data_IF_182917870630
#
_entry.id   IF_182917870630
#
_cell.length_a   1.000
_cell.length_b   1.000
_cell.length_c   1.000
_cell.angle_alpha   90.00
_cell.angle_beta   90.00
_cell.angle_gamma   90.00
#
_symmetry.space_group_name_H-M   'P 1'
#
loop_
_entity.id
_entity.type
_entity.pdbx_description
1 polymer ?
#
# COMPACT_ATOMS: atom_id res chain seq x y z
N UNK A 1 -37.16 7.54 -75.70
CA UNK A 1 -35.47 7.41 -75.81
C UNK A 1 -34.82 7.79 -74.23
N UNK A 2 -34.31 6.59 -73.40
CA UNK A 2 -33.49 7.24 -72.53
C UNK A 2 -33.16 8.43 -72.00
N UNK A 3 -33.65 8.96 -71.05
CA UNK A 3 -33.11 9.52 -69.80
C UNK A 3 -33.29 8.44 -67.91
N UNK A 4 -31.90 8.13 -67.99
CA UNK A 4 -31.55 7.52 -66.63
C UNK A 4 -31.79 9.05 -65.23
N UNK A 5 -32.63 9.09 -64.02
CA UNK A 5 -31.70 9.83 -63.80
C UNK A 5 -31.49 8.65 -62.16
N UNK A 6 -29.96 8.41 -61.72
CA UNK A 6 -29.27 8.07 -60.67
C UNK A 6 -30.43 8.10 -59.17
N UNK A 7 -30.61 6.77 -58.91
CA UNK A 7 -31.70 6.69 -57.71
C UNK A 7 -30.29 6.93 -56.44
N UNK A 8 -30.78 7.90 -55.79
CA UNK A 8 -30.03 7.63 -53.88
C UNK A 8 -30.46 6.74 -53.47
N UNK A 9 -29.89 5.65 -52.90
CA UNK A 9 -29.96 4.67 -52.26
C UNK A 9 -29.29 5.70 -50.27
N UNK A 10 -30.85 6.04 -50.13
CA UNK A 10 -30.58 6.35 -48.73
C UNK A 10 -31.09 5.02 -47.68
N UNK A 11 -29.70 4.25 -47.20
CA UNK A 11 -29.95 3.22 -46.01
C UNK A 11 -30.14 3.73 -45.16
N UNK A 12 -31.91 3.67 -44.68
CA UNK A 12 -32.27 3.87 -43.73
C UNK A 12 -32.37 2.51 -42.79
N UNK A 13 -31.22 2.66 -41.82
CA UNK A 13 -31.01 1.70 -41.12
C UNK A 13 -32.05 2.22 -39.40
N UNK A 14 -33.17 1.22 -39.48
CA UNK A 14 -34.03 1.12 -38.57
C UNK A 14 -33.58 1.27 -37.00
N UNK A 15 -33.23 2.28 -36.56
CA UNK A 15 -32.58 2.33 -34.79
C UNK A 15 -33.85 1.89 -34.94
N UNK A 16 -34.04 0.13 -34.63
CA UNK A 16 -35.59 0.35 -33.63
C UNK A 16 -35.20 0.83 -31.99
N UNK A 17 -36.01 1.65 -31.47
CA UNK A 17 -35.72 2.42 -30.07
C UNK A 17 -35.87 1.03 -29.34
N UNK A 18 -34.41 1.05 -28.60
CA UNK A 18 -35.20 0.34 -27.22
C UNK A 18 -35.78 1.09 -26.59
N UNK A 19 -36.99 1.03 -25.78
CA UNK A 19 -38.06 1.42 -24.95
C UNK A 19 -36.97 1.41 -23.76
N UNK A 20 -36.50 2.62 -23.16
CA UNK A 20 -36.08 3.10 -22.28
C UNK A 20 -37.13 2.48 -21.06
N UNK A 21 -37.75 1.26 -20.80
CA UNK A 21 -37.73 1.15 -19.75
C UNK A 21 -37.65 1.89 -18.62
N UNK A 22 -38.42 2.95 -17.93
CA UNK A 22 -38.23 2.98 -16.75
C UNK A 22 -39.11 2.21 -15.88
N UNK A 23 -38.05 0.90 -15.62
CA UNK A 23 -37.89 0.43 -14.64
C UNK A 23 -37.16 1.04 -13.25
N UNK A 24 -38.29 1.91 -12.97
CA UNK A 24 -38.28 2.59 -11.53
C UNK A 24 -37.75 1.49 -10.35
N UNK A 25 -35.91 0.98 -10.44
CA UNK A 25 -35.31 0.31 -9.37
C UNK A 25 -36.36 1.03 -8.07
N UNK A 26 -37.08 0.60 -7.17
CA UNK A 26 -37.48 1.09 -6.22
C UNK A 26 -36.95 0.94 -4.95
N UNK A 27 -35.89 1.39 -5.01
CA UNK A 27 -34.39 1.35 -4.18
C UNK A 27 -35.09 2.49 -2.92
N UNK A 28 -35.14 2.67 -1.69
CA UNK A 28 -35.45 3.50 -1.01
C UNK A 28 -34.15 4.32 -0.85
N UNK A 29 -34.34 5.73 -1.47
CA UNK A 29 -33.12 6.90 -1.03
C UNK A 29 -32.49 6.70 0.51
N UNK A 30 -31.56 5.79 0.52
CA UNK A 30 -30.93 5.69 1.86
C UNK A 30 -30.60 7.00 2.00
N UNK A 31 -30.45 7.47 2.99
CA UNK A 31 -30.43 8.55 3.58
C UNK A 31 -28.60 8.36 4.01
N UNK A 32 -27.92 9.62 4.35
CA UNK A 32 -26.71 9.58 4.68
C UNK A 32 -26.52 9.03 6.35
N UNK A 33 -27.54 8.94 6.94
CA UNK A 33 -27.53 8.26 8.11
C UNK A 33 -27.85 6.95 8.39
N UNK A 34 -28.61 6.43 7.78
CA UNK A 34 -28.90 5.36 7.30
C UNK A 34 -27.20 4.60 6.65
N UNK A 35 -26.92 4.72 5.44
CA UNK A 35 -25.84 4.70 4.78
C UNK A 35 -24.71 4.08 5.61
N UNK A 36 -24.16 5.40 6.77
CA UNK A 36 -23.62 5.16 8.19
C UNK A 36 -23.65 3.91 8.90
N UNK A 37 -24.86 4.15 9.30
CA UNK A 37 -25.49 2.97 10.29
C UNK A 37 -25.26 1.41 9.57
N UNK A 38 -25.79 1.43 8.30
CA UNK A 38 -25.20 0.18 7.66
C UNK A 38 -23.83 -0.25 7.26
N UNK A 39 -22.90 0.67 7.03
CA UNK A 39 -21.40 0.67 7.09
C UNK A 39 -20.95 0.10 8.32
N UNK A 40 -21.21 1.32 9.64
CA UNK A 40 -20.65 0.53 10.72
C UNK A 40 -21.30 -0.90 11.42
N UNK A 41 -22.38 -1.17 10.73
CA UNK A 41 -22.56 -2.60 10.96
C UNK A 41 -21.93 -3.79 10.42
N UNK A 42 -21.53 -3.39 9.20
CA UNK A 42 -21.28 -4.24 8.37
C UNK A 42 -19.30 -3.98 8.89
N UNK A 43 -18.80 -3.02 9.37
CA UNK A 43 -17.30 -3.48 9.76
C UNK A 43 -17.22 -3.73 11.04
N UNK A 44 -17.86 -3.97 11.67
CA UNK A 44 -17.76 -4.08 13.63
C UNK A 44 -19.22 -5.87 13.72
N UNK A 45 -19.10 -6.27 13.14
CA UNK A 45 -20.53 -7.30 12.49
C UNK A 45 -19.53 -8.64 13.50
N UNK A 46 -19.97 -9.16 14.41
CA UNK A 46 -19.59 -10.34 15.59
C UNK A 46 -20.37 -11.65 15.33
N UNK A 47 -21.98 -11.34 14.26
CA UNK A 47 -22.38 -12.84 14.08
C UNK A 47 -23.58 -12.80 12.83
N UNK A 48 -23.76 -13.75 11.91
CA UNK A 48 -23.91 -13.62 10.22
C UNK A 48 -24.98 -13.20 10.72
N UNK A 49 -26.07 -13.66 11.54
CA UNK A 49 -27.38 -12.50 11.71
C UNK A 49 -27.59 -11.14 11.83
N UNK A 50 -26.23 -10.24 11.74
CA UNK A 50 -26.53 -8.80 12.33
C UNK A 50 -25.92 -8.31 10.54
N UNK A 51 -25.52 -9.46 9.32
CA UNK A 51 -25.56 -9.18 8.05
C UNK A 51 -27.21 -9.61 7.41
N UNK A 52 -27.81 -10.19 7.96
CA UNK A 52 -29.21 -10.61 7.38
C UNK A 52 -29.86 -9.55 7.13
N UNK A 53 -30.71 -9.16 5.98
CA UNK A 53 -31.78 -8.36 6.05
C UNK A 53 -31.12 -6.41 5.43
N UNK A 54 -30.10 -6.91 5.45
CA UNK A 54 -28.73 -5.77 5.16
C UNK A 54 -28.88 -5.68 3.42
N UNK A 55 -28.97 -4.45 3.12
CA UNK A 55 -28.93 -4.47 1.13
C UNK A 55 -27.25 -4.19 0.97
N UNK A 56 -27.29 -5.05 -0.51
CA UNK A 56 -25.70 -4.23 -1.34
C UNK A 56 -25.45 -3.38 -1.25
N UNK A 57 -24.07 -2.57 -1.16
CA UNK A 57 -22.71 -3.52 -0.67
C UNK A 57 -22.60 -4.28 0.71
N UNK A 58 -23.42 -3.47 1.61
CA UNK A 58 -23.26 -3.37 3.02
C UNK A 58 -23.48 -5.31 3.35
N UNK A 59 -24.06 -5.88 2.95
CA UNK A 59 -24.55 -7.25 3.35
C UNK A 59 -23.09 -8.18 3.15
N UNK A 60 -22.53 -8.10 1.80
CA UNK A 60 -21.34 -8.29 1.14
C UNK A 60 -19.76 -8.09 2.54
N UNK A 61 -19.86 -6.24 2.64
CA UNK A 61 -18.64 -6.41 3.63
C UNK A 61 -19.20 -6.83 4.85
N UNK A 62 -20.22 -7.21 5.79
CA UNK A 62 -20.81 -7.44 7.01
C UNK A 62 -20.24 -9.12 6.82
N UNK A 63 -20.63 -9.86 5.63
CA UNK A 63 -20.27 -11.53 5.87
C UNK A 63 -18.49 -11.30 5.51
N UNK A 64 -17.79 -10.44 4.49
CA UNK A 64 -16.39 -10.66 4.62
C UNK A 64 -15.67 -10.25 5.97
N UNK A 65 -16.24 -9.31 6.52
CA UNK A 65 -15.48 -8.69 7.77
C UNK A 65 -15.83 -10.37 9.07
N UNK A 66 -17.14 -11.33 9.03
CA UNK A 66 -17.05 -11.97 9.76
C UNK A 66 -16.21 -13.63 9.49
N UNK A 67 -16.24 -13.63 8.17
CA UNK A 67 -15.12 -14.37 7.47
C UNK A 67 -13.94 -14.28 7.95
N UNK A 68 -12.94 -13.27 7.84
CA UNK A 68 -12.20 -12.57 8.07
C UNK A 68 -11.89 -13.09 9.64
N UNK A 69 -12.59 -12.40 10.70
CA UNK A 69 -12.47 -12.67 12.00
C UNK A 69 -12.84 -14.21 12.17
N UNK A 70 -13.69 -14.63 11.97
CA UNK A 70 -13.28 -15.91 12.21
C UNK A 70 -12.45 -17.11 11.46
N UNK A 71 -11.84 -16.18 10.31
CA UNK A 71 -11.00 -17.14 9.34
C UNK A 71 -11.78 -18.17 9.10
N UNK A 72 -13.17 -18.44 8.72
CA UNK A 72 -13.99 -19.07 8.03
C UNK A 72 -13.93 -19.19 6.87
N UNK A 73 -13.28 -19.50 5.76
CA UNK A 73 -13.00 -19.60 4.42
C UNK A 73 -14.38 -20.20 3.66
N UNK A 74 -15.23 -21.08 4.51
CA UNK A 74 -16.45 -21.22 3.75
C UNK A 74 -17.62 -20.29 3.56
N UNK A 75 -17.39 -19.33 4.79
CA UNK A 75 -18.05 -17.83 4.45
C UNK A 75 -17.74 -16.82 2.78
N UNK A 76 -16.67 -17.00 2.47
CA UNK A 76 -16.08 -16.51 1.19
C UNK A 76 -16.71 -17.29 -0.07
N UNK A 77 -17.32 -18.97 0.29
CA UNK A 77 -17.67 -19.36 -1.03
C UNK A 77 -19.13 -19.13 -1.30
N UNK A 78 -19.61 -18.24 -0.10
CA UNK A 78 -21.33 -18.13 0.45
C UNK A 78 -21.49 -16.53 0.00
N UNK A 79 -20.22 -15.91 0.13
CA UNK A 79 -20.83 -14.38 -0.20
C UNK A 79 -21.18 -14.28 -1.68
N UNK A 80 -21.43 -15.27 -2.20
CA UNK A 80 -22.03 -14.71 -3.70
C UNK A 80 -23.53 -14.38 -3.82
N UNK A 81 -23.29 -13.16 -3.09
CA UNK A 81 -24.76 -12.41 -3.94
C UNK A 81 -24.81 -12.01 -5.10
N UNK A 82 -25.83 -12.60 -5.57
CA UNK A 82 -26.26 -12.53 -6.87
C UNK A 82 -24.87 -12.72 -8.37
N UNK A 83 -25.42 -13.42 -9.17
CA UNK A 83 -24.93 -13.32 -10.38
C UNK A 83 -25.08 -12.15 -10.88
N UNK A 84 -23.91 -11.20 -11.19
CA UNK A 84 -23.90 -10.15 -11.94
C UNK A 84 -24.06 -10.85 -13.36
N UNK A 85 -24.82 -10.60 -14.25
CA UNK A 85 -25.83 -11.30 -15.08
C UNK A 85 -24.95 -12.46 -15.88
N UNK A 86 -24.32 -13.32 -16.06
CA UNK A 86 -23.19 -14.17 -16.39
C UNK A 86 -21.87 -14.41 -16.14
N UNK A 87 -21.79 -13.83 -14.66
CA UNK A 87 -20.62 -14.59 -14.50
C UNK A 87 -20.66 -15.72 -13.50
N UNK A 88 -19.57 -16.88 -13.49
CA UNK A 88 -19.71 -18.05 -12.29
C UNK A 88 -19.31 -17.46 -11.16
N UNK A 89 -19.59 -18.14 -9.83
CA UNK A 89 -19.86 -17.77 -8.80
C UNK A 89 -18.43 -17.41 -7.99
N UNK A 90 -17.90 -19.05 -8.71
CA UNK A 90 -16.29 -19.05 -8.17
C UNK A 90 -15.36 -17.85 -8.88
N UNK A 91 -15.61 -17.00 -10.11
CA UNK A 91 -15.35 -15.51 -10.63
C UNK A 91 -15.41 -14.68 -10.09
N UNK A 92 -16.49 -14.56 -9.37
CA UNK A 92 -16.54 -13.24 -8.24
C UNK A 92 -15.62 -12.66 -7.92
N UNK A 93 -15.90 -11.23 -8.37
CA UNK A 93 -14.62 -10.16 -7.63
C UNK A 93 -14.98 -10.21 -6.09
N UNK A 94 -16.18 -10.19 -5.56
CA UNK A 94 -16.64 -10.14 -3.97
C UNK A 94 -16.04 -11.72 -3.40
N UNK A 95 -16.01 -12.89 -3.84
CA UNK A 95 -15.52 -13.76 -3.77
C UNK A 95 -13.68 -13.46 -3.17
N UNK A 96 -13.38 -13.14 -4.14
CA UNK A 96 -11.59 -12.36 -4.42
C UNK A 96 -11.35 -12.35 -3.14
N UNK A 97 -12.31 -10.81 -2.87
CA UNK A 97 -11.87 -9.77 -2.11
C UNK A 97 -12.35 -10.38 -0.75
N UNK A 98 -13.14 -11.37 -0.48
CA UNK A 98 -13.47 -12.13 0.51
C UNK A 98 -12.04 -12.87 1.18
N UNK A 99 -11.84 -13.76 -0.01
CA UNK A 99 -10.36 -14.48 0.13
C UNK A 99 -8.97 -13.65 0.59
N UNK A 100 -8.52 -12.48 0.01
CA UNK A 100 -7.92 -11.55 0.26
C UNK A 100 -8.03 -10.94 1.84
N UNK A 101 -9.22 -10.53 1.80
CA UNK A 101 -9.63 -10.06 3.44
C UNK A 101 -8.91 -11.03 4.74
N UNK A 102 -9.82 -12.40 4.72
CA UNK A 102 -9.44 -13.23 5.40
C UNK A 102 -7.51 -13.85 5.37
N UNK A 103 -6.98 -13.75 4.02
CA UNK A 103 -5.69 -13.70 3.77
C UNK A 103 -5.17 -12.64 4.98
N UNK A 104 -5.25 -11.56 4.62
CA UNK A 104 -4.56 -10.34 5.37
C UNK A 104 -4.94 -10.48 6.83
N UNK A 105 -6.22 -10.66 7.70
CA UNK A 105 -6.38 -10.92 8.75
C UNK A 105 -5.93 -11.74 9.53
N UNK A 106 -5.02 -13.65 8.49
CA UNK A 106 -4.88 -14.29 9.62
C UNK A 106 -3.67 -14.18 9.13
N UNK A 107 -3.10 -13.70 8.61
CA UNK A 107 -1.73 -14.01 7.81
C UNK A 107 -1.31 -15.05 7.06
N UNK A 108 -1.83 -15.85 6.35
CA UNK A 108 -2.16 -16.92 5.68
C UNK A 108 -1.76 -16.59 4.15
N UNK A 109 -0.75 -16.53 3.76
CA UNK A 109 -0.61 -16.21 2.67
C UNK A 109 -0.62 -17.44 1.52
N UNK A 110 -0.99 -18.57 1.86
CA UNK A 110 -1.77 -19.70 0.96
C UNK A 110 -3.14 -19.06 0.65
N UNK A 111 -3.91 -18.36 1.39
CA UNK A 111 -5.12 -18.12 0.89
C UNK A 111 -5.66 -17.52 -0.41
N UNK A 112 -4.12 -16.69 -0.65
CA UNK A 112 -3.89 -15.36 -1.88
C UNK A 112 -4.12 -16.22 -3.58
N UNK A 113 -3.92 -17.90 -3.24
CA UNK A 113 -3.97 -18.94 -4.42
C UNK A 113 -5.16 -19.28 -4.09
N UNK A 114 -6.51 -18.88 -3.74
CA UNK A 114 -8.07 -19.36 -3.96
C UNK A 114 -8.64 -18.34 -4.57
N UNK A 115 -7.95 -16.97 -4.53
CA UNK A 115 -8.36 -16.04 -5.51
C UNK A 115 -8.02 -15.83 -7.26
N UNK A 116 -8.82 -15.85 -8.00
CA UNK A 116 -8.79 -15.92 -9.46
C UNK A 116 -8.26 -14.80 -9.94
N UNK A 117 -8.49 -13.74 -9.88
CA UNK A 117 -7.97 -12.19 -10.25
C UNK A 117 -6.24 -12.35 -10.00
N UNK A 118 -5.77 -12.65 -11.11
CA UNK A 118 -4.18 -12.23 -11.01
C UNK A 118 -3.38 -11.04 -10.44
N UNK A 119 -4.00 -9.89 -10.54
CA UNK A 119 -3.69 -8.81 -10.33
C UNK A 119 -4.41 -8.46 -8.69
N UNK A 120 -4.99 -9.37 -8.14
CA UNK A 120 -5.79 -9.51 -6.63
C UNK A 120 -4.79 -10.49 -6.18
N UNK A 121 -4.59 -11.54 -6.77
CA UNK A 121 -3.71 -12.22 -6.38
C UNK A 121 -2.12 -11.72 -6.15
N UNK A 122 -1.80 -11.06 -6.61
CA UNK A 122 -0.47 -10.45 -6.69
C UNK A 122 -0.98 -9.25 -5.49
N UNK A 123 -1.45 -8.66 -5.50
CA UNK A 123 -1.93 -7.50 -4.35
C UNK A 123 -1.77 -8.51 -3.23
N UNK A 124 -2.66 -9.40 -2.60
CA UNK A 124 -2.20 -10.50 -1.55
C UNK A 124 -1.20 -10.66 -1.37
N UNK A 125 -0.19 -10.95 -2.05
CA UNK A 125 1.15 -11.78 -2.16
C UNK A 125 1.84 -10.71 -1.20
N UNK A 126 2.01 -9.43 -2.22
CA UNK A 126 2.61 -8.67 -1.86
C UNK A 126 3.08 -7.75 -0.31
N UNK A 127 1.49 -8.15 -0.34
CA UNK A 127 1.07 -7.57 1.18
C UNK A 127 1.43 -8.66 2.30
N UNK A 128 1.39 -9.84 1.95
CA UNK A 128 1.18 -11.06 3.11
C UNK A 128 2.72 -11.56 2.87
N UNK A 129 3.42 -11.40 2.27
CA UNK A 129 4.64 -12.50 2.02
C UNK A 129 5.70 -11.59 2.70
N UNK A 130 5.78 -10.44 2.64
CA UNK A 130 6.88 -9.29 3.76
C UNK A 130 6.03 -9.62 4.94
N UNK A 131 5.61 -9.73 5.52
CA UNK A 131 4.46 -9.78 6.69
C UNK A 131 5.01 -11.37 7.50
N UNK A 132 5.16 -12.49 6.76
CA UNK A 132 5.41 -13.74 6.75
C UNK A 132 7.02 -13.72 7.16
N UNK A 133 7.89 -12.90 6.48
CA UNK A 133 9.48 -13.19 6.80
C UNK A 133 9.69 -12.33 7.99
N UNK A 134 8.90 -10.86 8.38
CA UNK A 134 8.99 -10.39 9.59
C UNK A 134 8.77 -10.97 10.86
N UNK A 135 7.72 -11.45 10.78
CA UNK A 135 7.15 -12.14 12.00
C UNK A 135 7.82 -13.67 12.28
N UNK A 136 8.61 -14.42 12.18
CA UNK A 136 9.40 -15.25 11.92
C UNK A 136 8.54 -16.50 11.87
N UNK A 137 7.11 -16.63 11.96
CA UNK A 137 5.96 -17.85 12.27
C UNK A 137 5.80 -18.52 10.73
N UNK A 138 6.60 -18.63 9.44
CA UNK A 138 6.62 -19.35 8.86
C UNK A 138 7.77 -20.72 9.23
N UNK A 139 6.95 -21.63 9.80
CA UNK A 139 7.66 -23.04 9.89
C UNK A 139 7.49 -23.30 8.10
N UNK A 140 8.23 -23.56 7.14
CA UNK A 140 9.04 -23.58 5.66
C UNK A 140 9.05 -25.73 5.34
N UNK A 141 8.13 -26.60 5.29
CA UNK A 141 8.51 -27.27 4.64
C UNK A 141 7.57 -27.86 3.57
N UNK A 142 7.68 -28.64 2.31
CA UNK A 142 8.87 -28.34 1.22
C UNK A 142 8.69 -27.89 0.07
N UNK A 143 9.40 -27.53 -0.49
CA UNK A 143 9.53 -27.18 -2.36
C UNK A 143 8.32 -26.91 -2.88
N UNK A 144 7.28 -28.00 -2.97
CA UNK A 144 6.68 -27.92 -3.95
C UNK A 144 5.45 -27.21 -4.01
N UNK A 145 5.03 -26.31 -2.98
CA UNK A 145 4.78 -24.86 -3.53
C UNK A 145 5.03 -23.69 -3.79
N UNK A 146 6.17 -23.57 -3.67
CA UNK A 146 7.39 -22.40 -4.00
C UNK A 146 7.15 -22.03 -5.59
N UNK A 147 7.34 -23.02 -6.66
CA UNK A 147 7.27 -22.84 -7.95
C UNK A 147 5.91 -22.28 -8.20
N UNK A 148 4.55 -22.51 -7.83
CA UNK A 148 3.51 -22.17 -7.97
C UNK A 148 3.07 -20.52 -7.82
N UNK A 149 3.83 -20.03 -6.81
CA UNK A 149 4.34 -18.44 -6.86
C UNK A 149 4.19 -17.87 -8.12
N UNK A 150 5.06 -18.00 -8.96
CA UNK A 150 5.70 -17.46 -10.55
C UNK A 150 4.53 -17.97 -10.97
N UNK A 151 4.15 -18.62 -11.19
CA UNK A 151 3.00 -19.20 -12.23
C UNK A 151 1.99 -18.03 -12.13
N UNK A 152 1.48 -17.63 -10.89
CA UNK A 152 0.47 -16.42 -10.92
C UNK A 152 1.10 -15.30 -11.40
N UNK A 153 2.68 -15.38 -10.92
CA UNK A 153 3.24 -13.37 -11.57
C UNK A 153 2.66 -13.63 -13.63
N UNK A 154 3.41 -15.05 -13.92
CA UNK A 154 3.29 -15.08 -15.25
C UNK A 154 1.65 -15.41 -15.88
N UNK A 155 0.56 -15.11 -15.20
CA UNK A 155 -0.76 -14.94 -15.41
C UNK A 155 -1.36 -13.17 -16.01
N UNK A 156 -0.43 -12.61 -14.93
CA UNK A 156 -0.77 -10.78 -15.08
C UNK A 156 -0.25 -10.39 -16.73
N UNK A 157 -1.26 -10.27 -17.46
CA UNK A 157 -0.98 -9.47 -18.91
C UNK A 157 -1.19 -7.86 -18.87
N UNK A 158 0.15 -7.58 -18.46
CA UNK A 158 0.05 -6.42 -18.04
C UNK A 158 -0.21 -5.03 -19.40
N UNK A 159 -0.99 -4.34 -18.94
CA UNK A 159 -2.19 -2.90 -20.28
C UNK A 159 -1.20 -1.80 -19.60
N UNK A 160 -0.66 -1.49 -18.42
CA UNK A 160 -0.40 -0.18 -18.17
C UNK A 160 0.64 -0.22 -17.05
N UNK A 161 1.47 0.80 -17.16
CA UNK A 161 2.71 0.89 -16.44
C UNK A 161 2.29 0.47 -14.51
N UNK A 162 1.42 0.25 -14.45
CA UNK A 162 0.69 -0.23 -12.61
C UNK A 162 1.13 -1.35 -12.77
N UNK A 163 0.62 -2.39 -14.00
CA UNK A 163 0.47 -3.52 -14.03
C UNK A 163 1.71 -4.41 -14.34
N UNK A 164 2.76 -3.80 -14.87
CA UNK A 164 4.00 -3.83 -15.36
C UNK A 164 4.80 -4.17 -14.16
N UNK A 165 4.50 -2.60 -13.31
CA UNK A 165 5.00 -2.70 -12.06
C UNK A 165 4.62 -3.94 -10.94
N UNK A 166 3.24 -4.16 -10.76
CA UNK A 166 2.51 -5.20 -10.30
C UNK A 166 2.86 -7.05 -10.39
N UNK A 167 3.39 -6.57 -11.63
CA UNK A 167 4.28 -8.01 -12.35
C UNK A 167 5.16 -8.32 -11.94
N UNK A 168 6.48 -7.11 -11.54
CA UNK A 168 7.26 -7.23 -11.53
C UNK A 168 7.85 -7.35 -10.13
N UNK A 169 7.15 -6.62 -9.39
CA UNK A 169 6.90 -6.86 -8.12
C UNK A 169 6.68 -8.19 -7.51
N UNK A 170 5.45 -8.84 -8.26
CA UNK A 170 5.09 -10.41 -7.87
C UNK A 170 6.30 -10.96 -8.39
N UNK A 171 6.78 -10.92 -8.84
CA UNK A 171 8.12 -12.01 -9.28
C UNK A 171 9.63 -11.78 -8.50
N UNK A 172 9.63 -10.60 -7.46
CA UNK A 172 10.43 -9.60 -6.86
C UNK A 172 9.76 -10.87 -5.72
N UNK A 173 8.71 -10.63 -5.13
CA UNK A 173 8.53 -11.19 -3.77
C UNK A 173 8.37 -12.94 -4.14
N UNK A 174 7.72 -13.49 -4.88
CA UNK A 174 8.11 -14.76 -5.46
C UNK A 174 9.44 -15.60 -5.68
N UNK A 175 10.44 -14.99 -5.72
CA UNK A 175 12.20 -15.25 -6.14
C UNK A 175 12.13 -15.04 -4.37
N UNK A 176 12.06 -13.68 -3.89
CA UNK A 176 12.79 -14.05 -1.84
C UNK A 176 11.84 -15.17 -1.40
N UNK A 177 10.60 -15.15 -1.85
CA UNK A 177 9.95 -16.52 -1.03
C UNK A 177 10.42 -18.15 -1.03
N UNK A 178 10.71 -17.94 -2.43
CA UNK A 178 10.99 -19.30 -3.40
C UNK A 178 12.62 -19.65 -3.11
N UNK A 179 13.18 -18.50 -2.28
CA UNK A 179 14.35 -18.48 -2.45
C UNK A 179 15.20 -18.44 -3.54
N UNK A 180 14.60 -18.58 -4.87
CA UNK A 180 14.88 -18.60 -6.07
C UNK A 180 15.72 -17.29 -6.53
N UNK A 181 16.75 -17.03 -7.25
CA UNK A 181 17.32 -15.99 -7.72
C UNK A 181 16.87 -15.93 -9.60
N UNK A 182 17.16 -17.02 -9.99
CA UNK A 182 16.46 -16.98 -11.30
C UNK A 182 15.49 -15.72 -11.26
N UNK A 183 14.45 -15.95 -10.63
CA UNK A 183 13.08 -15.50 -10.70
C UNK A 183 13.52 -13.87 -10.59
N UNK A 184 14.72 -13.42 -9.82
CA UNK A 184 14.60 -11.91 -9.54
C UNK A 184 14.87 -11.36 -11.29
N UNK A 185 15.47 -12.23 -11.85
CA UNK A 185 15.21 -11.89 -13.10
C UNK A 185 14.15 -11.24 -14.06
N UNK A 186 12.87 -12.06 -13.55
CA UNK A 186 11.69 -11.79 -14.32
C UNK A 186 11.32 -10.65 -13.47
N UNK A 187 11.93 -10.04 -12.65
CA UNK A 187 11.45 -8.62 -11.38
C UNK A 187 11.92 -7.50 -12.39
N UNK A 188 12.68 -7.62 -13.39
CA UNK A 188 13.29 -6.94 -14.14
C UNK A 188 12.44 -5.89 -14.89
N UNK A 189 12.40 -4.33 -15.06
CA UNK A 189 11.36 -3.86 -15.80
C UNK A 189 12.81 -2.82 -16.60
N UNK A 190 12.89 -2.80 -17.44
CA UNK A 190 13.98 -1.85 -18.56
C UNK A 190 13.87 -0.46 -18.12
N UNK A 191 14.21 0.36 -17.85
CA UNK A 191 14.67 1.43 -17.99
C UNK A 191 13.81 2.09 -16.49
N UNK A 192 13.53 1.12 -15.12
CA UNK A 192 13.24 1.56 -14.31
C UNK A 192 14.17 1.39 -13.05
N UNK A 193 14.88 2.52 -12.39
CA UNK A 193 15.33 2.06 -11.17
C UNK A 193 14.69 1.36 -9.97
N UNK A 194 13.28 1.56 -9.81
CA UNK A 194 12.58 0.71 -8.47
C UNK A 194 12.57 -0.58 -9.11
N UNK A 195 12.48 -0.92 -10.17
CA UNK A 195 12.36 -2.62 -10.65
C UNK A 195 13.98 -3.26 -11.34
N UNK A 196 15.10 -2.43 -10.87
CA UNK A 196 16.09 -3.32 -11.56
C UNK A 196 16.74 -4.71 -11.11
N UNK A 197 15.46 -5.06 -9.93
CA UNK A 197 16.25 -6.58 -9.47
C UNK A 197 17.34 -6.21 -7.92
N UNK A 198 17.89 -5.42 -8.12
CA UNK A 198 18.15 -4.73 -6.90
C UNK A 198 18.05 -5.34 -5.89
N UNK A 199 16.84 -4.40 -5.27
CA UNK A 199 16.36 -5.20 -3.87
C UNK A 199 15.70 -7.21 -3.64
N UNK A 200 15.45 -7.61 -5.04
CA UNK A 200 15.48 -8.29 -4.66
C UNK A 200 16.29 -9.83 -4.93
N UNK A 201 17.32 -9.58 -5.23
CA UNK A 201 18.91 -9.84 -5.16
C UNK A 201 19.57 -10.05 -3.31
N UNK A 202 19.58 -8.39 -2.96
CA UNK A 202 19.60 -8.19 -1.59
C UNK A 202 18.90 -9.20 -1.02
N UNK A 203 17.52 -9.15 -0.87
CA UNK A 203 16.67 -10.01 -0.20
C UNK A 203 17.16 -11.56 0.21
N UNK A 204 17.32 -11.84 -1.00
CA UNK A 204 17.81 -13.52 -1.18
C UNK A 204 19.28 -13.38 -0.61
N UNK A 205 20.32 -12.56 -1.04
CA UNK A 205 21.54 -12.52 -0.78
C UNK A 205 21.65 -12.36 1.05
N UNK A 206 21.53 -11.83 1.41
CA UNK A 206 21.04 -11.88 2.56
C UNK A 206 20.40 -12.55 3.53
N UNK A 207 19.24 -13.67 3.36
CA UNK A 207 18.62 -14.75 3.64
C UNK A 207 19.74 -15.46 4.26
N UNK A 208 20.36 -15.96 2.57
CA UNK A 208 21.19 -17.15 2.48
C UNK A 208 22.57 -16.75 2.81
N UNK A 209 22.93 -16.03 3.17
CA UNK A 209 24.35 -15.12 3.36
C UNK A 209 25.10 -15.55 2.32
N UNK A 210 24.90 -15.06 1.01
CA UNK A 210 25.27 -15.45 -0.14
C UNK A 210 25.66 -14.07 -1.01
N UNK A 211 26.55 -13.70 -0.69
CA UNK A 211 27.77 -12.74 -1.10
C UNK A 211 27.79 -12.80 -2.88
N UNK A 212 28.27 -13.70 -3.38
CA UNK A 212 27.84 -13.63 -5.33
C UNK A 212 26.37 -13.05 -5.50
N UNK A 213 25.42 -13.25 -4.75
CA UNK A 213 24.00 -12.72 -5.19
C UNK A 213 23.94 -11.79 -5.11
N UNK A 214 24.73 -10.71 -3.38
CA UNK A 214 25.58 -9.14 -4.03
C UNK A 214 25.94 -8.70 -5.54
N UNK A 215 26.85 -8.88 -6.01
CA UNK A 215 27.20 -8.79 -7.16
C UNK A 215 26.22 -8.49 -8.08
N UNK A 216 25.00 -9.51 -8.14
CA UNK A 216 24.23 -9.26 -9.72
C UNK A 216 23.10 -7.93 -9.09
N UNK A 217 23.58 -6.98 -8.00
CA UNK A 217 22.96 -5.67 -7.55
C UNK A 217 23.30 -4.16 -8.82
N UNK A 218 23.20 -3.38 -9.43
CA UNK A 218 23.52 -2.73 -10.25
C UNK A 218 23.94 -1.53 -9.66
N UNK A 219 22.82 -1.28 -9.10
CA UNK A 219 23.93 0.03 -7.87
C UNK A 219 24.54 -0.09 -7.06
N UNK A 220 25.58 0.19 -7.39
CA UNK A 220 27.09 -0.13 -6.44
C UNK A 220 27.02 0.09 -4.71
N UNK A 221 26.56 1.23 -4.77
CA UNK A 221 26.43 1.64 -3.13
C UNK A 221 25.21 0.66 -2.97
N UNK A 222 24.22 0.33 -3.17
CA UNK A 222 23.06 -1.09 -2.46
C UNK A 222 24.24 -2.06 -2.65
N UNK A 223 24.75 -2.53 -4.05
CA UNK A 223 25.77 -3.31 -3.96
C UNK A 223 26.37 -3.60 -2.66
N UNK A 224 27.16 -2.66 -2.26
CA UNK A 224 28.34 -2.53 -1.13
C UNK A 224 27.28 -2.95 0.38
N UNK A 225 25.91 -1.76 0.60
CA UNK A 225 25.27 -2.08 1.35
C UNK A 225 24.88 -3.92 1.61
N UNK A 226 24.54 -4.70 0.83
CA UNK A 226 24.09 -5.98 0.44
C UNK A 226 25.75 -6.63 1.18
N UNK A 227 26.91 -6.70 0.50
CA UNK A 227 27.77 -7.52 1.02
C UNK A 227 28.25 -6.97 3.13
N UNK A 228 28.06 -5.77 2.95
CA UNK A 228 28.33 -5.33 4.48
C UNK A 228 27.29 -6.31 5.26
N UNK A 229 25.83 -6.08 5.14
CA UNK A 229 24.90 -6.54 5.51
C UNK A 229 25.23 -8.67 5.84
N UNK A 230 25.44 -9.23 4.58
CA UNK A 230 26.01 -10.35 4.09
C UNK A 230 26.91 -10.49 5.94
N UNK A 231 28.08 -9.45 5.54
CA UNK A 231 29.55 -9.74 6.45
C UNK A 231 28.85 -9.89 7.99
N UNK A 232 28.07 -8.57 8.03
CA UNK A 232 27.71 -8.05 9.66
C UNK A 232 27.26 -9.68 10.39
N UNK A 233 25.63 -10.17 9.00
CA UNK A 233 25.15 -11.38 9.64
C UNK A 233 25.91 -12.63 9.73
N UNK A 234 27.23 -12.90 9.01
CA UNK A 234 28.50 -13.96 9.27
C UNK A 234 28.74 -13.71 10.43
N UNK A 235 29.30 -12.52 10.57
CA UNK A 235 30.13 -12.25 12.37
C UNK A 235 28.83 -12.42 13.09
N UNK A 236 27.87 -12.53 13.27
CA UNK A 236 26.96 -12.52 14.20
C UNK A 236 26.07 -14.17 14.14
N UNK A 237 26.56 -14.76 13.34
CA UNK A 237 26.35 -16.18 13.59
C UNK A 237 24.67 -16.42 12.78
N UNK A 238 24.18 -15.71 12.51
CA UNK A 238 22.37 -15.45 11.91
C UNK A 238 22.29 -15.41 10.35
N UNK A 239 21.67 -16.71 10.15
CA UNK A 239 21.46 -17.24 8.99
C UNK A 239 22.02 -18.60 8.64
N UNK A 240 22.00 -19.62 7.71
CA UNK A 240 22.62 -20.93 7.10
C UNK A 240 24.14 -20.14 7.00
N UNK A 241 25.30 -21.55 7.03
CA UNK A 241 26.25 -21.08 6.81
C UNK A 241 26.45 -20.48 5.24
N UNK A 242 27.59 -20.10 4.54
CA UNK A 242 28.02 -19.19 3.63
C UNK A 242 27.81 -20.55 2.62
N UNK A 243 27.23 -20.41 1.43
CA UNK A 243 27.21 -21.54 0.25
C UNK A 243 27.67 -21.16 -0.66
N UNK A 244 29.47 -21.11 -0.46
CA UNK A 244 30.62 -20.80 -1.54
C UNK A 244 31.13 -19.63 -1.42
N UNK A 245 32.19 -19.13 -2.11
CA UNK A 245 33.64 -19.41 -1.75
C UNK A 245 34.13 -18.15 -1.07
N UNK A 246 35.31 -18.37 -0.71
CA UNK A 246 36.12 -17.75 0.45
C UNK A 246 36.61 -16.63 0.00
N UNK A 247 36.10 -15.35 0.20
CA UNK A 247 37.05 -14.41 0.61
C UNK A 247 37.20 -13.28 2.29
N UNK A 248 38.80 -13.02 2.34
CA UNK A 248 38.38 -12.79 3.90
C UNK A 248 38.50 -10.96 3.81
N UNK A 249 38.13 -10.37 5.34
CA UNK A 249 38.49 -8.96 6.08
C UNK A 249 37.68 -7.94 5.19
N UNK A 250 37.42 -7.03 6.18
CA UNK A 250 38.29 -6.41 7.54
C UNK A 250 37.20 -5.53 7.73
N UNK A 251 37.28 -4.88 9.23
CA UNK A 251 36.22 -4.63 10.29
C UNK A 251 36.66 -3.09 10.27
N UNK A 252 35.73 -1.67 10.68
CA UNK A 252 35.78 -0.77 11.49
C UNK A 252 34.98 -0.33 11.93
N UNK A 253 34.62 0.07 13.49
CA UNK A 253 33.81 -0.26 14.50
C UNK A 253 33.74 1.82 14.30
N UNK A 254 32.73 1.45 14.93
CA UNK A 254 32.38 2.90 16.33
C UNK A 254 30.57 3.25 16.36
N UNK A 255 30.08 3.12 17.26
CA UNK A 255 29.66 3.35 18.73
C UNK A 255 28.71 4.65 18.25
N UNK A 256 27.82 4.90 19.46
CA UNK A 256 26.31 5.88 19.00
C UNK A 256 26.68 7.33 18.82
N UNK A 257 25.73 8.33 18.42
CA UNK A 257 25.78 9.39 18.70
C UNK A 257 24.17 10.21 18.88
N UNK A 258 24.20 10.67 19.87
CA UNK A 258 23.02 11.06 20.63
C UNK A 258 22.97 12.63 20.70
N UNK A 259 22.66 13.31 19.21
CA UNK A 259 22.15 14.73 19.36
C UNK A 259 20.77 15.08 18.80
N UNK A 260 20.20 16.36 18.91
CA UNK A 260 19.33 16.66 18.59
C UNK A 260 19.83 17.57 17.58
N UNK A 261 18.84 17.07 16.52
CA UNK A 261 19.77 17.63 14.72
C UNK A 261 18.85 18.52 14.11
N UNK A 262 18.84 19.94 13.94
CA UNK A 262 18.22 20.79 12.47
C UNK A 262 18.36 19.76 11.46
N UNK A 263 17.05 19.69 10.98
CA UNK A 263 16.79 18.82 9.54
C UNK A 263 16.97 20.10 8.69
N UNK A 264 17.19 20.41 7.35
CA UNK A 264 16.95 21.01 6.58
C UNK A 264 15.93 20.32 5.33
N UNK A 265 15.07 21.08 5.25
CA UNK A 265 14.32 20.46 3.90
C UNK A 265 14.23 21.34 2.98
N UNK A 266 15.01 21.36 2.16
CA UNK A 266 15.22 22.22 0.61
C UNK A 266 14.43 21.54 -0.40
N UNK A 267 13.35 22.54 -0.97
CA UNK A 267 12.87 22.12 -1.95
C UNK A 267 13.33 23.29 -3.30
N UNK A 268 12.74 23.49 -4.79
CA UNK A 268 13.18 24.51 -5.40
C UNK A 268 12.28 26.12 -5.06
N UNK A 269 11.40 25.89 -3.81
CA UNK A 269 10.59 26.86 -3.50
C UNK A 269 10.78 27.74 -2.05
N UNK A 270 11.30 27.02 -1.30
CA UNK A 270 11.05 27.29 -0.10
C UNK A 270 12.62 26.51 0.79
N UNK A 271 13.46 26.70 1.87
CA UNK A 271 14.06 25.78 2.60
C UNK A 271 13.67 25.76 4.48
N UNK A 272 13.11 25.00 4.60
CA UNK A 272 12.31 24.72 6.42
C UNK A 272 13.54 23.79 6.92
N UNK A 273 14.21 24.27 8.01
CA UNK A 273 14.67 23.53 8.93
C UNK A 273 13.71 23.76 10.22
N UNK A 274 13.86 22.42 11.25
CA UNK A 274 12.96 22.07 12.27
C UNK A 274 13.73 20.99 12.86
N UNK A 275 13.51 21.11 13.83
CA UNK A 275 13.75 20.29 15.37
C UNK A 275 13.51 19.41 15.69
N UNK A 276 14.39 17.45 15.20
CA UNK A 276 13.87 16.42 15.62
C UNK A 276 13.96 16.04 16.94
N UNK A 277 13.23 15.57 18.03
CA UNK A 277 13.64 14.86 19.22
C UNK A 277 14.63 13.68 18.99
N UNK A 278 15.18 13.19 19.69
CA UNK A 278 15.86 11.64 19.25
C UNK A 278 14.72 10.87 19.64
N UNK A 279 15.19 9.28 19.01
CA UNK A 279 14.57 8.20 18.70
C UNK A 279 13.45 8.05 17.15
N UNK A 280 13.77 9.52 16.69
CA UNK A 280 12.86 9.14 15.64
C UNK A 280 13.95 9.42 14.23
N UNK A 281 13.53 8.49 12.90
CA UNK A 281 14.42 8.60 11.73
C UNK A 281 13.72 9.54 10.64
N UNK A 282 14.42 9.99 10.22
CA UNK A 282 14.28 10.43 8.36
C UNK A 282 14.34 9.99 7.31
N UNK A 283 13.19 9.82 6.47
CA UNK A 283 13.48 9.41 4.77
C UNK A 283 13.13 10.53 4.53
N UNK A 284 14.22 11.24 3.64
CA UNK A 284 14.04 11.84 2.50
C UNK A 284 13.85 11.11 1.46
N UNK A 285 12.71 11.80 0.85
CA UNK A 285 12.91 11.04 -0.81
C UNK A 285 12.33 12.15 -1.81
N UNK A 286 12.62 11.89 -3.11
CA UNK A 286 12.15 13.25 -4.33
C UNK A 286 11.02 14.33 -4.32
N UNK A 287 9.84 13.42 -3.77
CA UNK A 287 8.74 14.43 -3.42
C UNK A 287 8.39 14.75 -2.16
N UNK A 288 9.47 13.87 -0.98
CA UNK A 288 8.39 14.36 0.50
C UNK A 288 9.31 14.15 1.41
N UNK A 289 9.41 14.59 2.69
CA UNK A 289 10.30 14.05 3.76
C UNK A 289 8.99 13.02 4.63
N UNK A 290 9.80 11.90 5.17
CA UNK A 290 8.75 11.13 6.19
C UNK A 290 9.54 11.06 6.97
N UNK A 291 8.85 11.58 8.64
CA UNK A 291 9.48 11.24 9.89
C UNK A 291 8.35 9.78 10.46
N UNK A 292 9.74 8.65 11.05
CA UNK A 292 8.96 7.87 12.25
C UNK A 292 9.22 7.38 13.09
N UNK A 293 9.03 6.93 14.02
CA UNK A 293 10.07 6.59 15.44
C UNK A 293 10.97 5.35 14.98
N UNK A 294 11.75 5.42 15.41
CA UNK A 294 13.00 4.42 14.97
C UNK A 294 12.86 3.07 15.58
N UNK A 295 12.52 2.14 14.53
CA UNK A 295 13.37 2.17 13.11
C UNK A 295 12.07 2.81 12.63
N UNK A 296 13.12 3.45 11.49
CA UNK A 296 11.83 3.83 10.08
C UNK A 296 11.44 2.39 9.38
N UNK A 297 10.11 2.33 9.18
CA UNK A 297 9.88 1.09 8.55
C UNK A 297 9.40 1.51 7.75
N UNK A 298 10.07 0.55 6.25
CA UNK A 298 9.29 1.32 4.97
C UNK A 298 8.60 0.01 4.34
N UNK A 299 7.12 0.32 4.21
CA UNK A 299 6.03 -0.12 3.87
C UNK A 299 6.13 -0.05 2.11
N UNK A 300 6.00 -0.91 1.04
CA UNK A 300 5.40 -0.30 -0.19
C UNK A 300 4.13 0.45 -0.36
N UNK A 301 3.89 1.50 -0.20
CA UNK A 301 2.77 2.69 -0.27
C UNK A 301 1.62 2.48 0.53
N UNK A 302 1.50 3.60 1.36
CA UNK A 302 0.61 4.22 2.37
C UNK A 302 0.71 3.49 3.68
N UNK A 303 2.07 2.70 4.03
CA UNK A 303 1.94 1.65 4.86
C UNK A 303 3.10 1.56 6.08
N UNK A 304 3.64 3.10 5.39
CA UNK A 304 5.22 3.44 6.31
C UNK A 304 4.08 3.97 7.91
N UNK A 305 5.20 3.46 9.22
CA UNK A 305 5.40 3.82 10.15
C UNK A 305 5.41 5.74 10.23
N UNK A 306 5.36 6.24 9.20
CA UNK A 306 5.37 7.54 9.48
C UNK A 306 4.55 8.19 10.07
N UNK A 307 4.20 8.76 11.16
CA UNK A 307 3.33 9.79 12.08
C UNK A 307 4.03 11.26 11.28
N UNK A 308 4.76 11.72 10.56
CA UNK A 308 4.51 13.55 10.17
C UNK A 308 5.54 13.40 9.06
N UNK A 309 4.51 13.59 7.75
CA UNK A 309 5.12 14.05 6.53
C UNK A 309 5.00 15.29 6.06
N UNK A 310 5.86 15.36 5.33
CA UNK A 310 5.77 16.95 4.45
C UNK A 310 5.52 16.30 3.09
N UNK A 311 4.75 16.62 1.95
CA UNK A 311 4.75 16.34 0.40
C UNK A 311 4.59 17.49 -0.42
N UNK A 312 5.44 17.35 -1.66
CA UNK A 312 5.36 17.94 -2.48
C UNK A 312 4.10 18.13 -3.33
N UNK A 313 3.19 19.20 -3.87
CA UNK A 313 2.58 19.65 -5.00
C UNK A 313 2.70 19.14 -6.21
N UNK A 314 2.15 18.68 -7.07
CA UNK A 314 2.03 17.86 -8.26
C UNK A 314 0.92 17.73 -9.20
N UNK A 315 1.04 17.31 -10.63
CA UNK A 315 -0.32 17.42 -11.61
C UNK A 315 -1.59 17.19 -11.26
N UNK A 316 -1.09 16.33 -10.17
CA UNK A 316 -2.42 15.45 -9.65
C UNK A 316 -2.79 15.79 -8.23
N UNK A 317 -2.03 16.59 -7.27
CA UNK A 317 -2.38 16.50 -6.34
C UNK A 317 -1.98 18.10 -6.22
N UNK A 318 -2.83 19.31 -5.91
CA UNK A 318 -2.34 20.76 -6.30
C UNK A 318 -3.14 20.73 -4.69
N UNK A 319 -3.16 21.88 -4.33
CA UNK A 319 -3.61 22.72 -2.85
C UNK A 319 -4.65 22.82 -3.15
N UNK A 320 -5.72 22.82 -4.00
CA UNK A 320 -6.98 22.68 -4.16
C UNK A 320 -7.56 21.07 -4.02
N UNK A 321 -6.76 20.11 -5.05
CA UNK A 321 -6.96 18.94 -4.63
C UNK A 321 -7.09 18.34 -3.23
N UNK A 322 -5.84 18.63 -2.52
CA UNK A 322 -5.79 18.29 -1.54
C UNK A 322 -6.92 18.87 -0.42
N UNK A 323 -7.13 20.47 -0.24
CA UNK A 323 -8.13 20.63 0.17
C UNK A 323 -9.59 20.38 0.18
N UNK A 324 -10.32 19.68 -1.34
CA UNK A 324 -11.15 18.95 -1.02
C UNK A 324 -10.96 17.51 -1.21
N UNK A 325 -10.31 16.88 -0.82
CA UNK A 325 -9.71 15.97 -0.72
C UNK A 325 -10.23 15.61 0.99
N UNK A 326 -9.37 16.01 1.82
CA UNK A 326 -9.59 16.64 3.16
C UNK A 326 -10.82 16.58 3.83
N UNK A 327 -11.53 17.75 3.21
CA UNK A 327 -12.52 18.31 3.73
C UNK A 327 -13.94 17.09 3.59
N UNK A 328 -13.42 16.04 2.55
CA UNK A 328 -14.42 14.71 2.33
C UNK A 328 -14.22 13.98 3.02
N UNK A 329 -12.77 14.09 3.43
CA UNK A 329 -12.00 12.29 3.97
C UNK A 329 -12.37 12.73 5.99
N UNK A 330 -12.21 13.73 6.27
CA UNK A 330 -11.92 13.82 7.63
C UNK A 330 -13.47 14.28 8.38
N UNK A 331 -13.86 13.19 9.60
CA UNK A 331 -14.75 13.48 10.10
C UNK A 331 -13.92 14.65 11.25
N UNK A 332 -16.03 15.00 11.60
CA UNK A 332 -15.61 15.99 13.13
C UNK A 332 -14.65 17.29 12.00
N UNK A 333 -14.45 17.51 11.18
CA UNK A 333 -13.61 18.30 10.38
C UNK A 333 -13.38 19.83 10.98
N UNK A 334 -12.12 20.32 11.48
CA UNK A 334 -12.39 21.61 11.85
C UNK A 334 -11.23 22.15 11.01
N UNK A 335 -11.51 23.57 10.62
CA UNK A 335 -10.60 23.91 9.35
C UNK A 335 -10.29 25.37 10.45
N UNK A 336 -9.02 25.22 10.58
CA UNK A 336 -8.69 27.08 11.25
C UNK A 336 -6.67 27.29 10.50
N UNK A 337 -6.76 28.53 11.37
CA UNK A 337 -4.96 29.23 11.10
C UNK A 337 -4.11 29.02 11.66
N UNK A 338 -3.38 27.78 11.36
CA UNK A 338 -1.94 27.87 11.56
C UNK A 338 -0.53 28.81 11.34
N UNK A 339 0.03 29.88 12.60
CA UNK A 339 1.75 30.79 12.35
C UNK A 339 2.39 29.58 12.17
N UNK A 340 2.87 29.55 11.60
CA UNK A 340 4.42 29.01 11.36
C UNK A 340 5.33 30.27 10.85
N UNK A 341 6.79 30.10 12.08
CA UNK A 341 7.19 31.11 11.44
C UNK A 341 6.58 32.67 10.98
N UNK A 342 5.75 33.24 11.77
CA UNK A 342 5.03 34.39 11.39
C UNK A 342 3.91 34.56 10.25
N UNK A 343 3.84 33.25 9.06
CA UNK A 343 3.33 32.95 8.03
C UNK A 343 1.91 32.30 8.57
N UNK A 344 0.76 32.43 8.28
CA UNK A 344 -0.45 32.09 8.40
C UNK A 344 -0.84 31.18 7.31
N UNK A 345 -1.31 29.73 7.87
CA UNK A 345 -1.51 28.84 6.72
C UNK A 345 -3.04 28.11 7.58
N UNK A 346 -3.42 27.73 6.21
CA UNK A 346 -4.80 26.97 6.16
C UNK A 346 -4.40 25.39 6.96
N UNK A 347 -5.36 25.24 8.15
CA UNK A 347 -5.02 24.15 8.80
C UNK A 347 -6.81 23.10 8.46
N UNK A 348 -6.25 21.97 8.54
CA UNK A 348 -7.71 20.70 8.61
C UNK A 348 -7.43 20.11 9.76
N UNK A 349 -8.55 19.70 10.45
CA UNK A 349 -7.81 18.46 11.75
C UNK A 349 -9.00 18.01 11.72
N UNK A 350 -9.52 16.86 11.62
CA UNK A 350 -10.31 15.61 12.36
C UNK A 350 -10.04 14.16 12.30
N UNK A 351 -10.72 13.58 12.34
CA UNK A 351 -10.41 11.81 12.23
C UNK A 351 -10.85 11.26 10.89
N UNK A 352 -9.87 10.19 10.98
CA UNK A 352 -9.62 9.64 9.49
C UNK A 352 -10.22 8.81 9.71
N UNK A 353 -11.67 8.23 8.75
CA UNK A 353 -12.37 7.04 8.69
C UNK A 353 -11.62 5.97 7.90
N UNK A 354 -10.26 6.33 7.71
CA UNK A 354 -9.32 5.12 7.18
C UNK A 354 -9.94 4.71 5.39
N UNK A 355 -10.13 5.28 4.22
CA UNK A 355 -9.88 5.17 3.15
C UNK A 355 -8.85 5.32 2.74
N UNK A 356 -7.81 5.61 3.40
CA UNK A 356 -5.86 5.27 3.27
C UNK A 356 -5.96 3.43 3.33
N UNK A 357 -5.60 2.69 2.37
CA UNK A 357 -4.97 1.73 2.19
C UNK A 357 -4.79 1.05 3.21
N UNK A 358 -5.68 0.36 4.43
CA UNK A 358 -5.91 -0.81 5.38
C UNK A 358 -5.88 -0.50 6.47
N UNK A 359 -5.57 0.74 6.81
CA UNK A 359 -5.88 0.97 8.53
C UNK A 359 -6.56 2.47 8.71
N UNK A 360 -7.45 2.36 10.19
CA UNK A 360 -8.47 3.81 10.37
C UNK A 360 -7.01 4.18 11.23
N UNK A 361 -6.59 5.71 10.44
CA UNK A 361 -6.05 6.80 10.93
C UNK A 361 -6.80 7.27 12.12
N UNK A 362 -6.15 7.82 12.93
CA UNK A 362 -6.89 8.06 14.17
C UNK A 362 -7.49 9.70 13.88
N UNK A 363 -6.37 11.02 14.75
CA UNK A 363 -6.62 11.91 14.51
C UNK A 363 -6.06 12.53 13.38
N UNK A 364 -5.90 13.32 12.74
CA UNK A 364 -5.19 14.17 11.64
C UNK A 364 -5.19 15.23 11.84
N UNK A 365 -4.05 16.04 11.48
CA UNK A 365 -3.65 17.30 11.11
C UNK A 365 -3.22 17.61 10.01
N UNK A 366 -3.47 18.73 9.14
CA UNK A 366 -3.06 19.16 7.70
C UNK A 366 -2.65 20.60 7.48
N UNK A 367 -1.51 20.72 7.20
CA UNK A 367 -1.29 22.22 7.12
C UNK A 367 -1.17 22.12 5.42
N UNK A 368 -1.42 23.15 4.72
CA UNK A 368 -1.22 23.55 3.60
C UNK A 368 -0.13 24.56 3.29
N UNK A 369 0.65 24.66 2.54
CA UNK A 369 1.41 25.94 2.23
C UNK A 369 1.42 25.50 0.38
N UNK A 370 2.22 26.81 0.32
CA UNK A 370 1.68 27.47 -1.34
C UNK A 370 2.01 25.86 -2.04
N UNK A 371 3.11 25.12 -1.86
CA UNK A 371 3.98 24.24 -2.15
C UNK A 371 3.78 22.81 -2.09
N UNK A 372 3.76 22.54 -1.23
CA UNK A 372 3.81 21.29 -0.39
C UNK A 372 2.27 21.35 0.35
N UNK A 373 2.25 20.29 1.36
CA UNK A 373 1.37 19.82 2.40
C UNK A 373 1.90 19.44 3.09
N UNK A 374 2.02 19.44 4.70
CA UNK A 374 2.19 18.41 5.55
C UNK A 374 1.29 17.65 6.64
N UNK A 375 1.25 16.68 6.76
CA UNK A 375 0.52 15.58 7.49
C UNK A 375 1.06 14.89 8.73
N UNK A 376 0.02 15.26 9.85
CA UNK A 376 0.42 14.19 11.39
C UNK A 376 -0.72 13.78 11.35
N UNK A 377 -0.57 12.36 11.62
CA UNK A 377 -1.45 10.79 11.41
C UNK A 377 -0.74 10.32 12.56
N UNK A 378 -1.95 10.10 13.50
CA UNK A 378 -2.03 9.32 14.37
C UNK A 378 -1.95 7.63 14.04
N UNK A 379 -1.39 6.74 13.02
CA UNK A 379 -2.08 5.14 12.63
C UNK A 379 -1.87 4.61 13.86
N UNK A 380 -2.42 3.34 13.67
CA UNK A 380 -2.33 2.29 14.36
C UNK A 380 -1.06 1.57 14.59
N UNK A 381 -0.31 1.55 13.25
CA UNK A 381 1.19 1.21 13.22
C UNK A 381 2.08 1.90 14.53
N UNK A 382 1.34 3.03 15.18
CA UNK A 382 2.37 4.26 15.95
C UNK A 382 1.81 3.58 17.53
N UNK A 383 0.14 3.21 17.46
CA UNK A 383 -0.51 2.43 18.59
C UNK A 383 0.52 1.91 19.38
N UNK A 384 1.70 3.12 20.33
CA UNK A 384 2.27 1.91 21.32
C UNK A 384 1.60 3.32 22.83
N UNK A 385 1.38 2.48 24.35
CA UNK A 385 0.89 3.70 25.03
C UNK A 385 2.12 4.75 25.38
N UNK A 386 3.03 4.86 24.99
CA UNK A 386 4.06 6.00 24.81
C UNK A 386 4.10 6.77 24.02
N UNK A 387 3.28 6.52 23.04
CA UNK A 387 3.81 8.01 21.98
C UNK A 387 2.58 8.38 21.22
N UNK A 388 2.66 9.79 21.30
CA UNK A 388 1.56 10.59 21.01
C UNK A 388 1.68 11.52 19.45
N UNK A 389 1.37 10.65 18.45
CA UNK A 389 1.97 11.35 17.53
C UNK A 389 1.87 12.80 17.39
N UNK A 390 0.25 13.02 17.67
CA UNK A 390 -0.04 14.62 17.38
C UNK A 390 0.55 15.62 18.45
N UNK A 391 1.06 15.14 19.29
CA UNK A 391 1.87 16.17 20.62
C UNK A 391 3.29 16.09 19.83
N UNK A 392 3.64 15.07 19.59
CA UNK A 392 4.90 15.43 18.70
C UNK A 392 5.21 15.73 17.97
N UNK A 393 4.68 15.87 16.80
CA UNK A 393 4.26 16.76 15.72
C UNK A 393 4.08 18.14 16.04
N UNK A 394 3.64 18.56 16.85
CA UNK A 394 3.05 19.98 16.93
C UNK A 394 4.03 20.48 17.65
N UNK A 395 4.62 19.62 18.54
CA UNK A 395 6.50 20.07 19.35
C UNK A 395 7.44 20.07 17.75
N UNK A 396 7.20 19.82 17.01
CA UNK A 396 8.16 19.97 15.65
C UNK A 396 7.89 21.33 14.65
N UNK A 397 6.53 21.74 14.61
CA UNK A 397 5.80 22.68 14.12
C UNK A 397 5.77 23.85 14.73
N UNK A 398 6.50 23.76 16.23
CA UNK A 398 6.41 25.22 17.05
C UNK A 398 7.87 25.41 16.73
N UNK A 399 9.04 24.63 15.91
CA UNK A 399 10.69 24.57 15.71
C UNK A 399 10.29 24.99 14.53
N UNK A 400 9.54 24.48 13.58
CA UNK A 400 9.56 25.51 12.09
C UNK A 400 10.45 26.81 12.05
N UNK A 401 11.02 26.80 10.81
CA UNK A 401 11.98 28.51 10.44
C UNK A 401 11.56 28.37 8.95
N UNK A 402 11.37 29.21 8.03
CA UNK A 402 11.50 29.27 6.99
C UNK A 402 12.66 30.31 6.56
N UNK A 403 14.07 29.49 5.59
CA UNK A 403 15.04 30.61 5.39
C UNK A 403 14.30 30.75 3.71
N UNK A 404 15.00 31.95 3.38
CA UNK A 404 14.67 32.45 2.37
C UNK A 404 15.75 32.14 1.06
#
# INVERSE_FOLDING_TARGET
>A
MFRLPITFFVLSIFVSGCSVSKEASSGSKMTPAEFMKNQQIAWSATSRDQCDGMQSPFNEECFMTIAARENDIGLCERVSIAPYEGIPAELSPTRDRCFFKVAEHSGKAELCAMIHDPTAVAKCLNILLPLATINGSLKITPLDKRTQYSVFCEKIQPQDDYEITLKANCFSNAAIYAMNPSLCEKSIVPNSSLFDGSSCFHGIATTLNNVALCERIQSTSLQQACKNTVAIRLSKGIGPKPVGNDATLSSAASSPISLLQEIPFSSENFTLSFVLPSGFDVRDRPNSIRIARTPFVDREIGDDNAFFGITRYNQYNTMESELARYRKLLLDLKESANVIDGTSFITLSGKDWGRFEGDSAGNVLVILFPKSWLEIIERPANASQSFEPLTVGKKILSTMRFSK
#
